data_IF_606218470912
#
_entry.id   IF_606218470912
#
_cell.length_a   1.000
_cell.length_b   1.000
_cell.length_c   1.000
_cell.angle_alpha   90.00
_cell.angle_beta   90.00
_cell.angle_gamma   90.00
#
_symmetry.space_group_name_H-M   'P 1'
#
loop_
_entity.id
_entity.type
_entity.pdbx_description
1 polymer ?
#
# COMPACT_ATOMS: atom_id res chain seq x y z
N UNK A 1 -20.77 34.19 22.28
CA UNK A 1 -19.60 35.15 22.42
C UNK A 1 -18.56 34.69 23.52
N UNK A 2 -17.44 34.90 22.75
CA UNK A 2 -16.70 34.51 23.70
C UNK A 2 -16.18 35.93 24.66
N UNK A 3 -15.89 35.78 25.80
CA UNK A 3 -15.33 36.90 26.28
C UNK A 3 -14.16 36.47 27.22
N UNK A 4 -13.37 37.55 27.18
CA UNK A 4 -12.12 37.20 28.54
C UNK A 4 -12.83 37.55 29.37
N UNK A 5 -13.68 38.60 29.98
CA UNK A 5 -13.90 38.46 31.41
C UNK A 5 -15.15 37.20 31.65
N UNK A 6 -16.09 36.81 31.14
CA UNK A 6 -16.65 35.29 31.08
C UNK A 6 -16.19 33.64 31.29
N UNK A 7 -14.66 34.10 31.05
CA UNK A 7 -13.59 32.82 30.87
C UNK A 7 -12.89 33.08 31.72
N UNK A 8 -12.84 34.36 32.48
CA UNK A 8 -11.71 34.92 33.45
C UNK A 8 -12.13 34.28 34.83
N UNK A 9 -13.67 35.01 34.90
CA UNK A 9 -14.51 34.34 36.40
C UNK A 9 -14.83 32.91 35.78
N UNK A 10 -14.60 32.02 34.97
CA UNK A 10 -15.30 30.92 35.04
C UNK A 10 -14.59 29.69 35.82
N UNK A 11 -15.40 28.99 36.36
CA UNK A 11 -14.91 27.86 37.39
C UNK A 11 -13.90 26.76 36.35
N UNK A 12 -12.67 26.53 37.34
CA UNK A 12 -11.67 25.49 36.77
C UNK A 12 -11.88 24.25 36.23
N UNK A 13 -11.40 23.63 35.61
CA UNK A 13 -11.74 22.15 34.96
C UNK A 13 -12.27 21.33 35.44
N UNK A 14 -12.84 20.32 35.50
CA UNK A 14 -13.29 19.56 35.86
C UNK A 14 -11.71 18.00 35.40
N UNK A 15 -11.27 17.42 36.83
CA UNK A 15 -9.98 16.82 36.72
C UNK A 15 -10.42 15.21 37.36
N UNK A 16 -11.51 15.51 37.54
CA UNK A 16 -12.29 13.77 37.99
C UNK A 16 -13.15 13.11 36.91
N UNK A 17 -13.14 13.93 35.69
CA UNK A 17 -13.96 13.10 34.56
C UNK A 17 -12.63 13.40 33.44
N UNK A 18 -11.60 13.98 33.52
CA UNK A 18 -10.60 14.55 32.68
C UNK A 18 -9.10 14.51 32.96
N UNK A 19 -8.19 13.25 32.92
CA UNK A 19 -6.63 13.54 33.12
C UNK A 19 -6.17 14.94 33.09
N UNK A 20 -5.54 15.62 34.46
CA UNK A 20 -5.19 16.68 34.35
C UNK A 20 -3.06 16.28 34.04
N UNK A 21 -3.53 16.81 32.80
CA UNK A 21 -1.97 16.66 31.62
C UNK A 21 -0.79 18.05 32.83
N UNK A 22 0.78 17.71 32.15
CA UNK A 22 1.50 18.57 32.66
C UNK A 22 1.81 19.74 31.77
N UNK A 23 1.70 21.18 32.82
CA UNK A 23 1.55 22.15 31.64
C UNK A 23 0.43 22.82 30.96
N UNK A 24 -0.22 22.80 31.74
CA UNK A 24 -2.21 22.94 31.36
C UNK A 24 -2.22 24.26 30.62
N UNK A 25 -2.55 24.47 29.52
CA UNK A 25 -2.65 26.19 29.58
C UNK A 25 -4.12 26.44 29.54
N UNK A 26 -5.11 26.19 30.31
CA UNK A 26 -6.41 25.58 30.80
C UNK A 26 -6.64 26.99 31.72
N UNK A 27 -5.81 27.55 32.29
CA UNK A 27 -5.96 28.45 33.53
C UNK A 27 -5.08 29.80 33.19
N UNK A 28 -4.44 29.67 31.81
CA UNK A 28 -3.85 30.75 31.20
C UNK A 28 -4.98 31.63 30.04
N UNK A 29 -4.15 32.73 30.50
CA UNK A 29 -3.46 34.25 30.14
C UNK A 29 -3.32 34.51 31.22
N UNK A 30 -1.87 34.26 31.91
CA UNK A 30 -0.97 34.67 33.28
C UNK A 30 -0.32 35.87 32.33
N UNK A 31 -1.21 37.05 33.21
CA UNK A 31 -0.29 38.12 33.87
C UNK A 31 1.10 38.25 34.56
N UNK A 32 2.94 38.15 33.25
CA UNK A 32 3.78 38.15 33.62
C UNK A 32 4.36 36.86 34.36
N UNK A 33 5.80 36.82 33.41
CA UNK A 33 6.53 36.06 33.23
C UNK A 33 6.11 34.28 32.64
N UNK A 34 6.31 34.41 31.36
CA UNK A 34 5.94 33.14 30.32
C UNK A 34 7.32 32.26 30.53
N UNK A 35 8.13 31.26 30.59
CA UNK A 35 8.38 30.37 30.21
C UNK A 35 7.18 29.60 29.26
N UNK A 36 6.98 29.95 28.22
CA UNK A 36 6.01 28.87 27.18
C UNK A 36 7.08 27.57 27.36
N UNK A 37 6.71 26.17 27.93
CA UNK A 37 7.49 25.30 27.84
C UNK A 37 6.76 24.45 26.51
N UNK A 38 7.16 25.14 24.98
CA UNK A 38 6.78 24.17 24.20
C UNK A 38 6.76 22.62 24.41
N UNK A 39 5.69 22.10 24.65
CA UNK A 39 5.49 20.92 24.83
C UNK A 39 5.53 19.67 23.30
N UNK A 40 6.20 18.68 23.40
CA UNK A 40 6.91 17.91 24.70
C UNK A 40 8.23 18.24 25.03
N UNK A 41 8.38 18.72 26.57
CA UNK A 41 9.53 19.13 27.07
C UNK A 41 10.69 18.45 26.86
N UNK A 42 10.94 17.33 26.98
CA UNK A 42 11.35 16.15 26.25
C UNK A 42 11.75 16.34 24.74
N UNK A 43 12.80 16.21 24.05
CA UNK A 43 13.05 16.10 22.38
C UNK A 43 12.69 14.77 22.27
N UNK A 44 12.84 13.68 22.57
CA UNK A 44 12.54 12.67 22.52
C UNK A 44 11.08 11.72 23.11
N UNK A 45 10.26 12.51 23.80
CA UNK A 45 9.38 12.26 23.91
C UNK A 45 7.90 12.68 22.92
N UNK A 46 6.78 12.52 23.05
CA UNK A 46 5.54 12.62 21.83
C UNK A 46 4.75 12.99 22.73
N UNK A 47 3.42 13.93 22.31
CA UNK A 47 2.90 14.15 22.67
C UNK A 47 1.24 13.15 22.30
N UNK A 48 0.78 12.31 23.11
CA UNK A 48 0.06 10.93 22.39
C UNK A 48 -1.13 11.23 21.92
N UNK A 49 -2.37 12.39 22.36
CA UNK A 49 -3.04 12.95 22.25
C UNK A 49 -3.38 14.75 22.04
N UNK A 50 -3.99 15.24 21.34
CA UNK A 50 -4.04 16.57 20.60
C UNK A 50 -5.70 15.80 20.13
N UNK A 51 -6.58 16.49 20.92
CA UNK A 51 -7.89 17.00 20.48
C UNK A 51 -8.61 18.80 20.25
N UNK A 52 -8.19 18.43 18.68
CA UNK A 52 -8.45 19.76 18.03
C UNK A 52 -9.84 20.38 17.88
N UNK A 53 -10.39 21.52 18.79
CA UNK A 53 -11.93 22.04 18.99
C UNK A 53 -12.23 21.01 20.44
N UNK A 54 -11.28 20.44 20.89
CA UNK A 54 -12.10 19.28 21.80
C UNK A 54 -12.03 20.52 22.97
N UNK A 55 -13.19 20.15 24.08
CA UNK A 55 -13.42 20.50 25.88
C UNK A 55 -13.14 19.38 26.58
N UNK A 56 -12.87 18.79 26.20
CA UNK A 56 -12.45 17.57 27.22
C UNK A 56 -13.81 16.35 27.25
N UNK A 57 -13.47 15.39 27.60
CA UNK A 57 -14.96 14.23 27.71
C UNK A 57 -16.02 15.06 28.17
N UNK A 58 -17.04 14.74 27.39
CA UNK A 58 -18.58 15.32 27.48
C UNK A 58 -19.28 13.74 27.44
N UNK A 59 -20.30 14.12 28.43
CA UNK A 59 -21.33 12.93 27.99
C UNK A 59 -22.42 13.35 28.73
N UNK A 60 -23.57 13.01 27.91
CA UNK A 60 -24.81 13.88 27.90
C UNK A 60 -25.54 12.87 27.26
N UNK A 61 -27.22 13.24 27.37
CA UNK A 61 -28.20 12.53 27.14
C UNK A 61 -28.40 12.10 25.33
N UNK A 62 -27.70 13.15 24.60
CA UNK A 62 -27.83 12.93 23.41
C UNK A 62 -26.27 12.52 22.96
N UNK A 63 -25.67 11.77 23.97
CA UNK A 63 -24.60 11.06 23.64
C UNK A 63 -23.19 11.61 24.25
N UNK A 64 -21.88 10.87 23.65
CA UNK A 64 -20.43 11.28 24.20
C UNK A 64 -19.66 11.93 23.23
N UNK A 65 -19.05 13.12 23.45
CA UNK A 65 -17.85 14.09 22.59
C UNK A 65 -16.24 13.99 23.42
N UNK A 66 -15.22 13.97 22.51
CA UNK A 66 -14.28 14.41 23.29
C UNK A 66 -13.38 13.28 24.23
N UNK A 67 -11.92 13.37 24.31
CA UNK A 67 -11.65 12.58 25.23
C UNK A 67 -10.91 13.04 26.58
N UNK A 68 -11.05 11.90 27.83
CA UNK A 68 -10.27 12.32 28.79
C UNK A 68 -9.36 12.73 29.18
N UNK A 69 -8.51 12.24 28.04
CA UNK A 69 -6.80 12.16 28.35
C UNK A 69 -6.50 12.77 27.05
N UNK A 70 -6.43 14.02 27.08
CA UNK A 70 -5.52 14.61 26.03
C UNK A 70 -5.28 16.43 25.74
N UNK A 71 -4.77 16.79 25.70
CA UNK A 71 -4.49 18.44 25.38
C UNK A 71 -5.91 18.68 23.96
N UNK A 72 -6.30 19.79 24.51
CA UNK A 72 -7.62 20.21 23.79
C UNK A 72 -7.37 21.28 23.15
N UNK A 73 -7.11 21.81 21.93
CA UNK A 73 -6.91 23.13 21.30
C UNK A 73 -8.26 23.72 21.01
N UNK A 74 -8.72 24.57 21.36
CA UNK A 74 -9.64 25.63 21.20
C UNK A 74 -9.20 27.57 21.39
N UNK A 75 -9.99 27.86 20.95
CA UNK A 75 -10.28 29.58 20.99
C UNK A 75 -9.96 29.83 22.12
N UNK A 76 -9.18 30.98 22.37
CA UNK A 76 -8.47 31.04 23.62
C UNK A 76 -9.17 32.08 24.52
N UNK A 77 -10.96 31.83 24.35
CA UNK A 77 -11.76 32.49 25.80
C UNK A 77 -12.81 31.34 25.57
N UNK A 78 -12.56 30.37 25.18
CA UNK A 78 -13.91 29.31 25.09
C UNK A 78 -13.66 28.62 26.23
N UNK A 79 -15.15 28.39 26.87
CA UNK A 79 -15.54 27.75 27.93
C UNK A 79 -16.00 26.32 27.23
N UNK A 80 -16.50 25.40 28.33
CA UNK A 80 -17.01 23.90 28.23
C UNK A 80 -18.62 24.26 27.62
N UNK A 81 -18.82 23.77 26.51
CA UNK A 81 -20.22 24.37 25.49
C UNK A 81 -21.34 23.80 26.37
N UNK A 82 -21.61 22.35 26.68
CA UNK A 82 -22.45 21.64 26.80
C UNK A 82 -21.74 20.26 27.89
N UNK A 83 -23.05 19.97 28.60
CA UNK A 83 -23.44 18.67 29.11
C UNK A 83 -22.56 19.45 30.82
N UNK A 84 -22.61 18.47 31.41
CA UNK A 84 -22.10 18.74 33.13
C UNK A 84 -21.51 20.05 33.58
N UNK A 85 -20.18 20.06 32.73
CA UNK A 85 -19.23 20.83 32.91
C UNK A 85 -19.24 22.47 32.23
N UNK A 86 -20.88 22.63 31.52
CA UNK A 86 -21.00 23.60 31.19
C UNK A 86 -20.75 25.25 31.46
N UNK A 87 -19.65 25.79 30.58
CA UNK A 87 -19.82 27.31 31.57
C UNK A 87 -17.94 26.83 32.11
N UNK A 88 -17.26 25.92 32.43
CA UNK A 88 -16.15 25.88 32.72
C UNK A 88 -15.38 25.76 32.19
N UNK A 89 -14.12 26.43 32.31
CA UNK A 89 -12.54 26.44 31.88
C UNK A 89 -12.48 25.02 31.13
N UNK A 90 -11.67 24.84 29.82
CA UNK A 90 -11.62 23.42 29.31
C UNK A 90 -10.32 22.86 29.74
N UNK A 91 -10.56 21.31 29.88
CA UNK A 91 -9.14 20.71 30.23
C UNK A 91 -8.03 21.02 29.45
N UNK A 92 -7.01 20.71 29.56
CA UNK A 92 -5.50 21.16 29.47
C UNK A 92 -6.02 21.61 27.82
N UNK A 93 -6.28 22.87 28.02
CA UNK A 93 -6.09 23.70 26.98
C UNK A 93 -4.78 24.04 26.22
N UNK A 94 -4.89 24.23 24.85
CA UNK A 94 -3.99 24.89 24.30
C UNK A 94 -4.52 26.05 23.45
N UNK A 95 -4.59 27.29 23.83
CA UNK A 95 -5.05 28.52 23.25
C UNK A 95 -4.49 28.90 21.49
N UNK A 96 -5.37 28.78 20.82
CA UNK A 96 -5.85 29.71 19.56
C UNK A 96 -6.59 31.02 19.57
N UNK A 97 -5.89 32.05 18.37
CA UNK A 97 -6.53 32.94 18.60
C UNK A 97 -8.11 32.83 18.20
N UNK A 98 -8.53 32.52 17.19
CA UNK A 98 -9.81 32.13 17.28
C UNK A 98 -9.71 31.12 16.21
N UNK A 99 -11.26 30.64 15.80
CA UNK A 99 -11.54 29.61 14.62
C UNK A 99 -11.09 30.09 13.48
N UNK A 100 -10.53 31.18 13.13
CA UNK A 100 -9.94 31.54 11.79
C UNK A 100 -8.12 31.49 11.40
N UNK A 101 -7.76 31.82 12.75
CA UNK A 101 -6.32 31.86 12.96
C UNK A 101 -5.80 30.84 14.32
N UNK A 102 -5.41 29.74 13.77
CA UNK A 102 -5.16 28.50 14.25
C UNK A 102 -3.43 28.65 14.32
N UNK A 103 -3.24 28.75 15.57
CA UNK A 103 -1.27 28.80 15.61
C UNK A 103 -1.12 28.53 16.90
N UNK A 104 -0.80 26.57 17.22
CA UNK A 104 -0.21 26.44 18.67
C UNK A 104 1.48 26.01 18.20
N UNK A 105 1.87 26.56 17.60
CA UNK A 105 3.62 26.39 17.48
C UNK A 105 3.91 27.44 19.01
N UNK A 106 3.06 28.01 19.52
CA UNK A 106 3.88 28.59 20.31
C UNK A 106 4.24 27.39 21.83
N UNK A 107 2.83 26.99 21.61
CA UNK A 107 2.79 25.71 22.70
C UNK A 107 3.34 24.10 22.24
N UNK A 108 2.95 24.04 21.27
CA UNK A 108 3.69 22.60 20.91
C UNK A 108 4.16 22.71 19.67
N UNK A 109 5.64 21.64 19.69
CA UNK A 109 6.64 21.52 18.87
C UNK A 109 6.16 21.08 17.39
N UNK A 110 6.63 21.24 16.87
CA UNK A 110 6.83 20.30 15.12
C UNK A 110 7.13 18.79 15.39
N UNK A 111 6.12 17.89 14.45
CA UNK A 111 6.47 16.61 14.34
C UNK A 111 6.62 16.01 16.03
N UNK A 112 5.49 16.34 16.68
CA UNK A 112 6.00 15.95 18.00
C UNK A 112 4.65 15.34 18.56
N UNK A 113 3.42 15.15 17.53
CA UNK A 113 2.48 15.05 18.25
C UNK A 113 1.93 13.25 17.59
N UNK A 114 1.34 12.34 18.14
CA UNK A 114 1.10 11.04 17.61
C UNK A 114 -0.45 10.91 17.37
N UNK A 115 -1.50 11.36 17.93
CA UNK A 115 -2.57 11.46 17.61
C UNK A 115 -3.34 12.74 17.77
N UNK A 116 -3.78 13.06 16.46
CA UNK A 116 -4.56 14.61 16.50
C UNK A 116 -6.14 13.49 16.32
N UNK A 117 -7.08 14.02 16.91
CA UNK A 117 -8.54 13.90 16.46
C UNK A 117 -9.17 15.62 16.35
N UNK A 118 -10.09 15.66 15.22
CA UNK A 118 -11.02 16.75 15.44
C UNK A 118 -12.58 16.55 15.26
N UNK A 119 -13.20 17.43 15.77
CA UNK A 119 -14.79 16.97 16.11
C UNK A 119 -15.46 18.14 15.61
N UNK A 120 -16.68 18.37 14.70
CA UNK A 120 -17.45 18.98 14.76
C UNK A 120 -17.25 20.43 14.17
N UNK A 121 -15.97 20.98 13.95
CA UNK A 121 -15.82 22.23 13.70
C UNK A 121 -15.22 22.41 12.53
N UNK A 122 -15.32 23.39 11.92
CA UNK A 122 -14.72 23.71 10.75
C UNK A 122 -13.05 23.32 10.68
N UNK A 123 -12.60 22.89 9.65
CA UNK A 123 -11.51 22.29 9.05
C UNK A 123 -10.61 23.65 8.16
N UNK A 124 -10.39 24.80 8.09
CA UNK A 124 -10.10 26.02 7.30
C UNK A 124 -8.36 25.33 7.38
N UNK A 125 -7.87 26.48 6.23
CA UNK A 125 -6.43 26.18 5.89
C UNK A 125 -5.46 26.89 6.82
N UNK A 126 -5.72 27.42 7.97
CA UNK A 126 -5.04 27.50 9.16
C UNK A 126 -5.28 26.31 10.15
N UNK A 127 -6.22 25.53 10.38
CA UNK A 127 -6.69 24.50 10.85
C UNK A 127 -5.24 23.40 10.61
N UNK A 128 -5.68 23.14 9.07
CA UNK A 128 -5.49 21.90 8.73
C UNK A 128 -3.90 22.00 8.61
N UNK A 129 -2.93 23.22 8.39
CA UNK A 129 -1.88 23.40 8.41
C UNK A 129 -1.51 23.29 9.53
N UNK A 130 -1.22 23.60 11.12
CA UNK A 130 -1.29 23.67 12.29
C UNK A 130 -1.63 21.82 12.66
N UNK A 131 -2.42 21.14 11.97
CA UNK A 131 -2.67 19.90 12.55
C UNK A 131 -1.24 19.17 11.78
N UNK A 132 -1.17 19.56 10.43
CA UNK A 132 0.01 18.74 9.24
C UNK A 132 1.11 19.29 10.04
N UNK A 133 1.40 19.98 10.68
CA UNK A 133 3.11 20.74 11.44
C UNK A 133 3.23 20.11 12.95
N UNK A 134 2.18 19.50 13.79
CA UNK A 134 2.42 19.23 15.04
C UNK A 134 2.44 17.46 14.19
N UNK A 135 1.57 16.81 13.75
CA UNK A 135 1.79 15.50 13.76
C UNK A 135 2.93 14.98 13.41
N UNK A 136 3.75 13.64 13.87
CA UNK A 136 4.67 12.83 13.80
C UNK A 136 4.57 12.73 12.33
N UNK A 137 5.66 12.50 11.38
CA UNK A 137 5.16 12.04 10.11
C UNK A 137 5.57 10.49 10.15
N UNK A 138 6.56 10.15 11.35
CA UNK A 138 6.71 8.65 11.41
C UNK A 138 5.60 7.46 12.00
N UNK A 139 5.08 8.49 12.66
CA UNK A 139 4.03 7.32 14.22
C UNK A 139 2.71 7.72 14.19
N UNK A 140 2.70 9.18 13.58
CA UNK A 140 0.73 10.25 13.95
C UNK A 140 -0.02 9.40 12.86
N UNK A 141 -1.27 9.62 13.30
CA UNK A 141 -2.25 9.43 12.96
C UNK A 141 -3.73 10.68 12.90
N UNK A 142 -4.12 11.58 12.00
CA UNK A 142 -5.20 11.99 12.54
C UNK A 142 -6.89 11.27 12.49
N UNK A 143 -7.65 11.34 12.91
CA UNK A 143 -8.88 11.51 13.06
C UNK A 143 -9.85 11.92 13.12
N UNK A 144 -10.51 12.42 12.21
CA UNK A 144 -11.44 13.43 11.86
C UNK A 144 -13.39 12.44 12.27
N UNK A 145 -14.18 13.10 13.01
CA UNK A 145 -15.45 12.70 13.28
C UNK A 145 -16.72 13.28 12.65
N UNK A 146 -17.27 13.10 12.13
CA UNK A 146 -18.75 13.85 11.43
C UNK A 146 -18.50 14.82 10.49
N UNK A 147 -17.38 15.00 10.17
CA UNK A 147 -17.32 15.21 8.37
C UNK A 147 -17.65 14.21 6.95
N UNK A 148 -18.06 14.88 6.39
CA UNK A 148 -18.18 14.03 4.97
C UNK A 148 -17.14 13.71 4.30
N UNK A 149 -16.42 12.81 3.56
CA UNK A 149 -15.71 12.51 2.62
C UNK A 149 -14.90 13.42 1.58
N UNK A 150 -16.03 14.61 1.06
CA UNK A 150 -15.64 15.35 0.28
C UNK A 150 -15.71 16.79 0.78
N UNK A 151 -16.02 17.14 2.09
CA UNK A 151 -16.60 18.32 2.19
C UNK A 151 -15.15 19.17 1.83
N UNK A 152 -15.47 20.74 2.38
CA UNK A 152 -13.95 21.64 1.89
C UNK A 152 -13.18 21.37 2.97
N UNK A 153 -13.71 20.66 4.34
CA UNK A 153 -13.13 20.91 5.34
C UNK A 153 -11.81 19.71 5.26
N UNK A 154 -12.75 18.19 4.72
CA UNK A 154 -11.61 17.36 4.88
C UNK A 154 -10.71 17.37 3.57
N UNK A 155 -11.13 18.26 2.50
CA UNK A 155 -10.17 18.33 1.19
C UNK A 155 -8.84 19.30 1.82
N UNK A 156 -9.21 20.59 2.80
CA UNK A 156 -8.22 21.15 3.12
C UNK A 156 -7.20 20.73 4.15
N UNK A 157 -7.67 19.25 4.98
CA UNK A 157 -6.80 18.54 5.58
C UNK A 157 -6.39 17.33 4.49
N UNK A 158 -6.70 16.95 3.97
CA UNK A 158 -5.90 15.71 3.10
C UNK A 158 -4.86 16.72 2.21
N UNK A 159 -5.07 17.74 1.88
CA UNK A 159 -3.76 18.33 1.14
C UNK A 159 -2.82 18.89 2.04
N UNK A 160 -2.32 19.20 3.46
CA UNK A 160 -1.98 19.31 3.80
C UNK A 160 -1.26 17.88 4.63
N UNK A 161 -2.05 17.15 5.01
CA UNK A 161 -1.55 15.70 5.38
C UNK A 161 -0.86 15.03 4.42
N UNK A 162 -1.22 15.40 2.83
CA UNK A 162 0.26 14.48 1.83
C UNK A 162 0.92 14.80 1.19
N UNK A 163 1.00 16.28 1.86
CA UNK A 163 2.71 16.78 1.94
C UNK A 163 3.75 16.38 2.70
N UNK A 164 3.19 15.52 4.17
CA UNK A 164 3.80 14.87 5.52
C UNK A 164 3.25 13.17 4.96
N UNK A 165 2.98 12.57 3.88
CA UNK A 165 2.77 11.32 3.57
C UNK A 165 1.80 10.60 4.32
N UNK A 166 0.68 11.22 4.86
CA UNK A 166 -0.09 10.91 5.76
C UNK A 166 -1.12 10.89 4.91
N UNK A 167 -1.67 9.80 4.45
CA UNK A 167 -2.78 9.46 3.78
C UNK A 167 -4.12 9.15 4.52
N UNK A 168 -5.59 9.24 3.75
CA UNK A 168 -6.69 8.86 4.66
C UNK A 168 -6.95 7.01 3.93
N UNK A 169 -7.07 6.34 5.29
CA UNK A 169 -7.38 4.93 5.32
C UNK A 169 -9.09 4.77 5.24
N UNK A 170 -9.58 4.14 4.24
CA UNK A 170 -11.26 3.82 4.26
C UNK A 170 -11.29 2.82 4.99
N UNK A 171 -12.40 2.21 5.73
CA UNK A 171 -12.68 1.47 6.69
C UNK A 171 -11.62 1.22 7.68
N UNK A 172 -10.70 2.15 7.85
CA UNK A 172 -9.88 1.97 9.08
C UNK A 172 -10.58 1.42 10.44
N UNK A 173 -10.21 0.08 10.99
CA UNK A 173 -10.75 -0.11 12.25
C UNK A 173 -10.11 0.93 13.47
N UNK A 174 -10.49 2.09 13.76
CA UNK A 174 -9.93 2.56 15.09
C UNK A 174 -9.77 1.87 16.14
N UNK A 175 -8.35 2.21 16.78
CA UNK A 175 -8.66 1.42 18.47
C UNK A 175 -9.59 1.62 19.14
N UNK A 176 -9.46 0.85 20.23
CA UNK A 176 -10.44 0.97 21.37
C UNK A 176 -10.18 2.49 21.78
N UNK A 177 -9.28 3.01 22.14
CA UNK A 177 -8.97 4.61 22.99
C UNK A 177 -10.20 5.94 21.90
N UNK A 178 -9.98 5.02 20.85
CA UNK A 178 -10.63 6.28 19.84
C UNK A 178 -11.89 5.87 18.92
N UNK A 179 -12.47 4.77 20.06
CA UNK A 179 -14.13 4.19 20.06
C UNK A 179 -14.92 4.90 20.84
N UNK A 180 -16.09 5.03 20.78
CA UNK A 180 -16.91 5.24 21.86
C UNK A 180 -17.90 6.68 21.74
N UNK A 181 -17.00 7.15 21.31
CA UNK A 181 -17.84 8.47 20.60
C UNK A 181 -19.36 8.70 20.00
N UNK A 182 -20.45 8.92 20.46
CA UNK A 182 -21.26 8.79 20.02
C UNK A 182 -22.32 9.98 19.42
N UNK A 183 -21.84 10.46 19.60
CA UNK A 183 -22.37 12.23 18.60
C UNK A 183 -22.53 12.28 17.14
N UNK A 184 -21.42 11.06 16.78
CA UNK A 184 -20.51 11.47 15.52
C UNK A 184 -21.12 9.62 14.95
N UNK A 185 -21.46 9.82 13.31
CA UNK A 185 -21.92 8.20 12.83
C UNK A 185 -21.04 8.08 11.97
N UNK A 186 -20.01 9.26 11.72
CA UNK A 186 -18.75 8.97 10.73
C UNK A 186 -17.02 9.28 11.58
N UNK A 187 -16.45 8.70 10.89
CA UNK A 187 -15.21 8.92 10.90
C UNK A 187 -14.28 8.55 9.83
N UNK A 188 -13.09 9.60 9.71
CA UNK A 188 -12.12 9.46 8.84
C UNK A 188 -10.68 9.07 9.19
N UNK A 189 -10.25 8.37 9.32
CA UNK A 189 -8.92 7.93 9.70
C UNK A 189 -7.81 8.12 8.38
N UNK A 190 -6.63 8.89 9.10
CA UNK A 190 -5.24 9.61 8.36
C UNK A 190 -4.17 8.54 8.58
N UNK A 191 -3.30 7.47 8.21
CA UNK A 191 -2.10 7.23 8.78
C UNK A 191 -1.08 7.30 8.28
N UNK A 192 0.35 7.40 8.80
CA UNK A 192 1.40 7.41 8.39
C UNK A 192 2.02 6.18 7.00
N UNK A 193 2.82 6.65 6.52
CA UNK A 193 3.17 5.42 5.83
C UNK A 193 3.37 4.21 6.51
N UNK A 194 3.92 4.21 7.71
CA UNK A 194 4.43 2.90 7.94
C UNK A 194 2.85 2.32 8.14
N UNK A 195 2.21 2.28 8.70
CA UNK A 195 0.52 1.80 9.09
C UNK A 195 0.79 1.80 7.85
N UNK A 196 0.07 2.15 6.95
CA UNK A 196 -0.54 2.21 5.35
C UNK A 196 0.02 1.15 4.52
N UNK A 197 1.29 1.04 4.91
CA UNK A 197 2.08 -0.30 4.08
C UNK A 197 1.58 -1.17 4.63
N UNK A 198 1.94 -1.58 5.84
CA UNK A 198 1.46 -3.22 6.58
C UNK A 198 -0.20 -3.28 6.14
N UNK A 199 -1.55 -2.12 5.62
CA UNK A 199 -2.78 -2.42 5.75
C UNK A 199 -2.70 -2.92 4.57
N UNK A 200 -1.75 -2.48 3.08
CA UNK A 200 -1.79 -2.70 2.26
C UNK A 200 -1.24 -3.73 1.53
N UNK A 201 -0.46 -4.55 2.28
CA UNK A 201 0.15 -5.53 2.44
C UNK A 201 -0.78 -7.09 3.02
N UNK A 202 -1.27 -6.01 4.15
CA UNK A 202 -2.36 -7.08 4.69
C UNK A 202 -3.65 -7.44 3.16
N UNK A 203 -4.07 -6.36 3.14
CA UNK A 203 -4.91 -6.39 2.18
C UNK A 203 -4.37 -7.52 0.61
N UNK A 204 -3.88 -6.84 0.05
CA UNK A 204 -2.78 -7.84 -0.99
C UNK A 204 -2.75 -9.50 -0.65
N UNK A 205 -2.48 -9.08 0.35
CA UNK A 205 -1.83 -10.95 0.87
C UNK A 205 -3.68 -12.17 1.55
N UNK A 206 -4.36 -10.99 1.60
CA UNK A 206 -6.08 -11.56 2.28
C UNK A 206 -6.79 -11.54 0.91
N UNK A 207 -6.35 -10.97 -0.25
CA UNK A 207 -6.96 -11.29 -1.80
C UNK A 207 -8.17 -10.04 -1.78
N UNK A 208 -7.74 -9.44 -0.95
CA UNK A 208 -9.14 -8.00 -0.92
C UNK A 208 -8.25 -6.94 -1.97
N UNK A 209 -8.72 -7.14 -2.84
CA UNK A 209 -7.88 -6.09 -4.21
C UNK A 209 -8.77 -5.00 -4.38
N UNK A 210 -9.54 -4.81 -4.44
CA UNK A 210 -10.90 -3.88 -4.30
C UNK A 210 -10.48 -2.62 -3.33
N UNK A 211 -10.31 -3.18 -2.21
CA UNK A 211 -10.15 -2.13 -1.18
C UNK A 211 -8.49 -1.88 -1.38
N UNK A 212 -7.19 -2.89 -1.64
CA UNK A 212 -5.86 -2.43 -1.95
C UNK A 212 -5.87 -1.28 -3.17
N UNK A 213 -6.71 -1.52 -4.32
CA UNK A 213 -6.42 -0.61 -5.49
C UNK A 213 -7.00 0.62 -4.84
N UNK A 214 -8.28 1.05 -3.92
CA UNK A 214 -8.78 2.04 -3.98
C UNK A 214 -7.57 2.63 -2.68
N UNK A 215 -6.93 2.09 -2.11
CA UNK A 215 -5.85 2.84 -0.94
C UNK A 215 -4.61 2.64 -1.73
N UNK A 216 -4.37 2.46 -2.81
CA UNK A 216 -3.03 2.57 -3.83
C UNK A 216 -3.29 3.83 -4.60
N UNK A 217 -4.85 4.03 -5.05
CA UNK A 217 -5.17 5.14 -6.12
C UNK A 217 -5.17 6.32 -4.76
N UNK A 218 -5.56 6.36 -3.80
CA UNK A 218 -5.18 7.61 -2.90
C UNK A 218 -3.77 7.95 -2.69
N UNK A 219 -3.20 6.64 -2.29
CA UNK A 219 -1.17 7.45 -2.17
C UNK A 219 -1.08 8.12 -3.05
N UNK A 220 -1.34 8.67 -4.27
CA UNK A 220 -0.78 8.55 -5.85
C UNK A 220 -0.39 9.98 -5.35
N UNK A 221 0.90 10.01 -5.17
CA UNK A 221 2.70 10.67 -4.95
C UNK A 221 3.59 9.73 -4.96
N UNK A 222 4.93 10.66 -5.03
CA UNK A 222 6.05 10.64 -5.28
C UNK A 222 5.97 9.18 -4.09
N UNK A 223 6.27 10.00 -3.13
CA UNK A 223 6.15 9.19 -1.65
C UNK A 223 5.44 8.18 -1.76
N UNK A 224 4.24 8.25 -1.54
CA UNK A 224 3.21 6.67 -1.82
C UNK A 224 3.24 5.98 -2.77
N UNK A 225 4.07 6.12 -4.00
CA UNK A 225 4.50 5.26 -5.04
C UNK A 225 6.05 4.68 -4.91
N UNK A 226 7.03 5.32 -3.96
CA UNK A 226 8.27 4.87 -3.05
C UNK A 226 7.57 3.58 -2.14
N UNK A 227 6.43 3.79 -1.09
CA UNK A 227 6.18 2.80 -0.63
C UNK A 227 5.06 1.48 -0.89
N UNK A 228 4.58 2.38 -2.24
CA UNK A 228 3.88 0.84 -2.82
C UNK A 228 4.78 0.06 -3.31
N UNK A 229 6.05 0.28 -3.95
CA UNK A 229 7.21 -0.21 -4.50
C UNK A 229 7.64 -1.23 -3.55
N UNK A 230 7.85 -0.57 -2.28
CA UNK A 230 8.46 -1.48 -1.17
C UNK A 230 7.43 -2.67 -0.54
N UNK A 231 6.22 -2.48 -0.32
CA UNK A 231 5.60 -3.41 -0.51
C UNK A 231 5.17 -4.63 -1.65
N UNK A 232 5.71 -3.97 -2.52
CA UNK A 232 5.16 -4.90 -3.72
C UNK A 232 7.17 -5.87 -3.71
N UNK A 233 8.05 -5.15 -3.37
CA UNK A 233 9.63 -5.88 -3.24
C UNK A 233 9.01 -7.16 -2.03
N UNK A 234 8.09 -6.99 -0.63
CA UNK A 234 8.17 -7.61 0.35
C UNK A 234 7.27 -8.57 0.07
N UNK A 235 6.09 -8.80 -0.96
CA UNK A 235 5.58 -9.30 -1.09
C UNK A 235 6.06 -10.70 -1.93
N UNK A 236 6.94 -9.97 -2.92
CA UNK A 236 7.83 -10.90 -3.92
C UNK A 236 8.62 -11.78 -2.93
N UNK A 237 9.29 -10.79 -2.22
CA UNK A 237 10.44 -12.00 -1.86
C UNK A 237 9.98 -12.83 -0.43
N UNK A 238 8.30 -12.67 0.41
CA UNK A 238 7.83 -13.86 0.95
C UNK A 238 6.68 -14.48 0.05
N UNK A 239 7.43 -14.86 -1.35
CA UNK A 239 6.36 -15.62 -2.57
C UNK A 239 4.96 -15.50 -2.64
N UNK A 240 4.51 -14.65 -2.15
CA UNK A 240 3.47 -13.82 -2.11
C UNK A 240 2.64 -14.03 -3.98
N UNK A 241 1.86 -14.98 -4.19
CA UNK A 241 1.43 -15.19 -5.86
C UNK A 241 0.78 -14.35 -5.88
N UNK A 242 -0.48 -13.02 -4.90
CA UNK A 242 -1.64 -12.08 -5.15
C UNK A 242 -0.46 -11.25 -5.81
N UNK A 243 0.41 -10.80 -5.34
CA UNK A 243 1.14 -9.97 -6.31
C UNK A 243 0.69 -9.40 -7.64
N UNK A 244 0.74 -10.51 -8.51
CA UNK A 244 0.55 -10.89 -10.09
C UNK A 244 -1.27 -10.37 -10.17
N UNK A 245 -2.21 -10.60 -9.56
CA UNK A 245 -3.38 -10.24 -9.32
C UNK A 245 -3.75 -8.93 -8.77
N UNK A 246 -2.92 -8.36 -7.77
CA UNK A 246 -2.82 -7.23 -7.78
C UNK A 246 -2.38 -5.99 -8.64
N UNK A 247 -1.55 -6.82 -9.26
CA UNK A 247 -0.90 -6.11 -9.99
C UNK A 247 -1.75 -6.09 -11.79
N UNK A 248 -2.24 -6.83 -12.18
CA UNK A 248 -3.49 -6.95 -13.38
C UNK A 248 -4.87 -6.22 -12.80
N UNK A 249 -5.22 -6.14 -11.55
CA UNK A 249 -6.82 -5.21 -10.55
C UNK A 249 -6.18 -3.43 -10.96
N UNK A 250 -4.97 -3.30 -10.39
CA UNK A 250 -4.31 -1.64 -10.83
C UNK A 250 -4.49 -1.75 -11.94
N UNK A 251 -3.75 -2.25 -12.84
CA UNK A 251 -4.37 -2.00 -14.34
C UNK A 251 -5.05 -1.96 -15.19
N UNK A 252 -6.20 -2.81 -14.72
CA UNK A 252 -7.57 -2.90 -15.17
C UNK A 252 -8.83 -1.77 -14.58
N UNK A 253 -8.15 -1.28 -13.91
CA UNK A 253 -8.76 -0.38 -12.96
C UNK A 253 -8.52 1.01 -13.60
N UNK A 254 -7.68 1.22 -14.35
CA UNK A 254 -6.95 2.59 -15.15
C UNK A 254 -5.81 2.94 -14.19
N UNK A 255 -5.16 2.24 -12.98
CA UNK A 255 -4.54 2.84 -12.35
C UNK A 255 -2.93 2.25 -13.23
N UNK A 256 -2.96 2.43 -14.19
CA UNK A 256 -1.74 1.79 -14.70
C UNK A 256 0.00 2.13 -14.56
N UNK A 257 -0.86 3.81 -14.50
CA UNK A 257 0.78 4.55 -14.00
C UNK A 257 1.13 3.81 -12.96
N UNK A 258 0.78 3.40 -12.04
CA UNK A 258 0.92 2.88 -11.05
C UNK A 258 2.04 1.54 -10.82
N UNK A 259 1.77 0.91 -12.12
CA UNK A 259 2.20 -0.18 -12.04
C UNK A 259 3.37 -0.29 -12.80
N UNK A 260 3.26 1.62 -13.47
CA UNK A 260 4.70 1.83 -14.66
C UNK A 260 5.55 2.37 -13.14
N UNK A 261 5.26 3.05 -12.01
CA UNK A 261 5.82 3.60 -11.22
C UNK A 261 6.79 2.76 -9.88
N UNK A 262 5.45 1.75 -9.75
CA UNK A 262 5.95 1.11 -8.44
C UNK A 262 5.81 -0.63 -8.23
N UNK A 263 6.06 -0.83 -9.98
CA UNK A 263 6.46 -2.55 -9.82
C UNK A 263 7.55 -2.07 -10.63
N UNK A 264 8.32 -3.89 -10.47
CA UNK A 264 9.76 -4.08 -11.84
C UNK A 264 9.05 -4.19 -13.09
N UNK A 265 9.62 -3.92 -13.93
CA UNK A 265 9.35 -3.96 -15.53
C UNK A 265 8.83 -4.57 -16.01
N UNK A 266 9.00 -6.03 -15.83
CA UNK A 266 8.47 -7.23 -16.13
C UNK A 266 6.91 -7.40 -15.84
N UNK A 267 6.30 -6.81 -15.11
CA UNK A 267 4.91 -6.71 -14.41
C UNK A 267 4.33 -6.03 -15.72
N UNK A 268 4.57 -5.00 -15.88
CA UNK A 268 3.91 -3.99 -17.60
C UNK A 268 4.10 -4.64 -18.95
N UNK A 269 5.69 -5.49 -19.22
CA UNK A 269 5.50 -6.33 -20.36
C UNK A 269 4.40 -6.94 -20.10
N UNK A 270 4.53 -8.43 -19.36
CA UNK A 270 3.45 -9.67 -18.94
C UNK A 270 1.77 -8.62 -19.56
N UNK A 271 1.53 -7.65 -18.17
CA UNK A 271 0.08 -6.87 -18.49
C UNK A 271 0.09 -6.68 -20.00
N UNK A 272 0.51 -6.05 -20.32
CA UNK A 272 0.72 -4.88 -21.72
C UNK A 272 0.64 -5.91 -22.95
N UNK A 273 0.88 -7.02 -22.61
CA UNK A 273 1.24 -8.25 -23.78
C UNK A 273 2.20 -8.03 -24.66
N UNK A 274 3.25 -7.00 -24.33
CA UNK A 274 4.11 -6.56 -24.75
C UNK A 274 5.04 -7.73 -25.82
N UNK A 275 5.85 -8.14 -26.38
CA UNK A 275 7.05 -8.86 -27.44
C UNK A 275 8.05 -8.72 -26.30
N UNK A 276 8.43 -10.17 -25.50
CA UNK A 276 9.32 -10.39 -24.30
C UNK A 276 10.28 -11.79 -24.89
N UNK A 277 11.15 -11.44 -24.65
CA UNK A 277 12.21 -12.84 -23.95
C UNK A 277 12.17 -13.52 -22.59
N UNK A 278 11.95 -15.05 -22.64
CA UNK A 278 11.76 -15.63 -21.83
C UNK A 278 13.17 -16.42 -21.35
N UNK A 279 13.60 -15.80 -20.45
CA UNK A 279 15.66 -16.57 -20.59
C UNK A 279 15.22 -17.21 -18.98
N UNK A 280 16.02 -18.65 -18.69
CA UNK A 280 16.33 -19.26 -17.70
C UNK A 280 17.10 -18.60 -16.98
N UNK A 281 16.92 -18.63 -16.03
CA UNK A 281 17.95 -17.55 -14.94
C UNK A 281 19.51 -18.35 -14.51
N UNK A 282 19.26 -19.54 -14.27
CA UNK A 282 21.06 -20.22 -13.74
C UNK A 282 21.34 -20.23 -15.72
N UNK A 283 20.85 -21.17 -16.50
CA UNK A 283 21.62 -21.46 -17.81
C UNK A 283 21.36 -20.25 -19.04
N UNK A 284 21.05 -18.97 -18.31
CA UNK A 284 20.95 -18.40 -19.76
C UNK A 284 20.57 -18.35 -20.86
N UNK A 285 19.84 -19.57 -20.70
CA UNK A 285 19.23 -19.80 -22.63
C UNK A 285 17.61 -19.26 -22.48
N UNK A 286 17.65 -18.77 -24.11
CA UNK A 286 16.17 -18.61 -24.22
C UNK A 286 15.02 -19.40 -24.81
N UNK A 287 14.13 -19.52 -23.51
CA UNK A 287 12.58 -20.34 -24.52
C UNK A 287 12.55 -20.00 -25.74
N UNK A 288 13.05 -21.17 -26.64
CA UNK A 288 12.71 -20.93 -27.89
C UNK A 288 11.44 -22.40 -28.78
N UNK A 289 10.85 -22.00 -29.71
CA UNK A 289 10.18 -22.56 -30.35
C UNK A 289 11.13 -23.26 -31.70
N UNK A 290 11.07 -24.55 -31.51
CA UNK A 290 11.84 -25.70 -32.32
C UNK A 290 11.57 -25.73 -33.93
N UNK A 291 12.22 -25.89 -34.52
CA UNK A 291 11.59 -25.93 -35.98
C UNK A 291 10.93 -27.32 -35.95
N UNK A 292 9.53 -27.03 -36.67
CA UNK A 292 8.32 -28.28 -37.11
C UNK A 292 7.70 -27.80 -37.71
N UNK A 293 6.43 -29.05 -37.76
CA UNK A 293 5.56 -28.55 -38.61
C UNK A 293 4.31 -27.97 -37.77
N UNK A 294 3.81 -26.32 -38.01
CA UNK A 294 2.91 -25.50 -37.21
C UNK A 294 1.77 -26.24 -37.17
N UNK A 295 0.89 -27.25 -38.17
CA UNK A 295 -0.10 -28.04 -37.89
C UNK A 295 -0.16 -29.11 -36.83
N UNK A 296 1.34 -29.32 -36.15
CA UNK A 296 1.58 -30.69 -35.00
C UNK A 296 2.17 -29.82 -33.82
N UNK A 297 2.15 -30.23 -32.45
CA UNK A 297 2.62 -30.10 -31.20
C UNK A 297 4.20 -29.71 -31.63
N UNK A 298 4.73 -28.80 -31.22
CA UNK A 298 6.03 -28.64 -31.11
C UNK A 298 6.90 -28.55 -30.12
N UNK A 299 8.12 -29.07 -29.81
CA UNK A 299 8.76 -28.91 -28.85
C UNK A 299 9.38 -27.15 -28.59
N UNK A 300 9.58 -26.90 -27.40
CA UNK A 300 10.38 -25.87 -26.78
C UNK A 300 11.22 -26.34 -26.18
N UNK A 301 12.73 -25.67 -26.46
CA UNK A 301 14.05 -25.95 -25.67
C UNK A 301 14.70 -24.30 -25.88
N UNK A 302 15.51 -24.22 -24.95
CA UNK A 302 16.17 -23.52 -24.42
C UNK A 302 17.73 -23.45 -25.70
N UNK A 303 17.89 -21.96 -26.14
CA UNK A 303 18.86 -21.84 -26.99
C UNK A 303 19.64 -20.24 -26.24
N UNK A 304 21.01 -21.24 -26.24
CA UNK A 304 21.93 -20.19 -25.74
C UNK A 304 22.60 -18.76 -26.41
N UNK A 305 22.12 -19.35 -28.08
CA UNK A 305 22.95 -18.06 -28.86
C UNK A 305 22.05 -17.12 -29.44
N UNK A 306 20.50 -17.55 -29.91
CA UNK A 306 19.62 -16.37 -30.38
C UNK A 306 18.42 -16.09 -29.06
N UNK A 307 18.34 -14.74 -28.56
CA UNK A 307 17.75 -14.16 -27.94
C UNK A 307 16.92 -12.71 -28.52
N UNK A 308 16.54 -12.96 -29.64
CA UNK A 308 16.17 -11.98 -30.79
C UNK A 308 15.01 -11.98 -31.71
N UNK A 309 15.01 -13.36 -31.92
CA UNK A 309 14.48 -14.22 -32.88
C UNK A 309 12.98 -14.32 -32.66
N UNK A 310 12.08 -14.09 -33.77
CA UNK A 310 10.42 -14.74 -33.77
C UNK A 310 10.34 -16.15 -32.91
N UNK A 311 11.38 -16.91 -33.30
CA UNK A 311 11.57 -18.05 -32.50
C UNK A 311 11.75 -18.08 -30.77
N UNK A 312 12.10 -17.09 -29.90
CA UNK A 312 12.47 -16.66 -28.92
C UNK A 312 11.59 -15.58 -28.49
N UNK A 313 10.79 -14.90 -29.18
CA UNK A 313 9.54 -14.28 -29.29
C UNK A 313 8.45 -14.38 -28.84
N UNK A 314 7.78 -14.11 -27.67
CA UNK A 314 6.96 -14.45 -26.72
C UNK A 314 5.65 -13.07 -25.91
N UNK A 315 4.68 -14.03 -25.92
CA UNK A 315 4.09 -12.79 -25.77
C UNK A 315 2.81 -13.40 -24.64
N UNK A 316 2.54 -12.84 -23.45
CA UNK A 316 1.93 -12.94 -22.35
C UNK A 316 0.28 -12.72 -22.44
N UNK A 317 -0.79 -13.42 -22.93
CA UNK A 317 -2.34 -12.96 -23.23
C UNK A 317 -3.01 -13.13 -21.84
N UNK A 318 -3.54 -12.28 -21.02
CA UNK A 318 -4.03 -12.66 -19.83
C UNK A 318 -5.43 -12.86 -19.53
N UNK A 319 -6.19 -14.11 -19.15
CA UNK A 319 -7.06 -14.74 -18.87
C UNK A 319 -7.87 -14.60 -17.30
N UNK A 320 -8.88 -14.58 -16.73
CA UNK A 320 -9.56 -14.83 -15.33
C UNK A 320 -10.58 -16.07 -15.23
N UNK A 321 -9.81 -17.00 -14.83
CA UNK A 321 -10.63 -18.15 -14.41
C UNK A 321 -10.46 -18.78 -12.91
N UNK A 322 -11.84 -18.81 -12.63
CA UNK A 322 -12.01 -19.04 -11.14
C UNK A 322 -12.27 -17.81 -10.39
N UNK A 323 -11.82 -16.21 -10.68
CA UNK A 323 -11.12 -15.67 -9.81
C UNK A 323 -9.55 -15.48 -10.02
N UNK A 324 -9.09 -16.00 -10.51
CA UNK A 324 -7.68 -15.95 -10.56
C UNK A 324 -7.13 -15.54 -11.83
N UNK A 325 -6.26 -14.62 -11.56
CA UNK A 325 -5.21 -14.21 -13.03
C UNK A 325 -4.29 -15.20 -13.63
N UNK A 326 -4.72 -15.61 -14.51
CA UNK A 326 -3.77 -16.74 -15.41
C UNK A 326 -3.60 -16.50 -16.70
N UNK A 327 -2.02 -16.96 -17.15
CA UNK A 327 -1.77 -16.19 -18.57
C UNK A 327 -1.53 -17.48 -19.87
N UNK A 328 -2.05 -17.20 -20.52
CA UNK A 328 -1.50 -17.83 -22.09
C UNK A 328 -0.27 -17.43 -22.48
N UNK A 329 0.69 -18.37 -22.62
CA UNK A 329 2.08 -17.95 -23.31
C UNK A 329 2.33 -18.33 -24.89
N UNK A 330 1.96 -17.57 -25.77
CA UNK A 330 2.48 -17.57 -26.80
C UNK A 330 3.20 -16.89 -27.62
N UNK A 331 4.00 -17.83 -28.64
CA UNK A 331 5.45 -17.84 -29.42
C UNK A 331 4.93 -16.63 -30.84
N UNK A 332 5.55 -16.04 -31.29
CA UNK A 332 5.33 -15.13 -32.19
C UNK A 332 5.81 -15.83 -34.00
N UNK A 333 6.95 -17.03 -33.58
CA UNK A 333 6.73 -17.62 -34.78
C UNK A 333 6.06 -18.56 -35.52
N UNK A 334 4.78 -19.43 -34.85
CA UNK A 334 3.70 -19.67 -35.28
C UNK A 334 2.17 -19.57 -34.36
N UNK A 335 2.70 -18.55 -33.41
CA UNK A 335 1.47 -18.03 -32.94
C UNK A 335 1.05 -19.51 -32.11
N UNK A 336 1.39 -19.85 -31.58
CA UNK A 336 1.16 -21.29 -30.92
C UNK A 336 1.91 -21.05 -29.72
N UNK A 337 0.65 -21.51 -28.60
CA UNK A 337 0.54 -21.48 -27.27
C UNK A 337 1.08 -22.64 -26.64
N UNK A 338 2.09 -22.33 -25.18
CA UNK A 338 3.11 -22.81 -24.20
C UNK A 338 1.99 -24.15 -23.51
N UNK A 339 2.36 -25.00 -23.55
CA UNK A 339 1.70 -26.34 -23.10
C UNK A 339 2.24 -27.20 -22.60
N UNK A 340 2.08 -28.29 -21.22
CA UNK A 340 2.88 -29.53 -21.00
C UNK A 340 2.03 -30.31 -22.06
N UNK A 341 2.77 -31.41 -22.13
CA UNK A 341 2.39 -32.77 -22.50
C UNK A 341 1.58 -33.59 -21.75
N UNK A 342 0.62 -34.49 -22.39
CA UNK A 342 -0.36 -35.15 -21.55
C UNK A 342 0.30 -36.87 -20.90
N UNK A 343 1.68 -37.18 -21.78
CA UNK A 343 2.35 -38.06 -21.29
C UNK A 343 3.87 -37.17 -20.42
N UNK A 344 4.26 -37.90 -19.83
CA UNK A 344 5.12 -38.33 -18.67
C UNK A 344 6.37 -38.67 -18.83
N UNK A 345 7.87 -38.83 -18.16
CA UNK A 345 8.64 -39.42 -18.51
C UNK A 345 8.97 -40.30 -17.29
N UNK A 346 10.05 -41.27 -17.09
CA UNK A 346 10.17 -41.93 -15.68
C UNK A 346 10.11 -41.20 -14.74
N UNK A 347 10.57 -40.04 -14.43
CA UNK A 347 10.13 -39.30 -13.48
C UNK A 347 8.67 -38.55 -13.26
N UNK A 348 8.11 -38.53 -13.75
CA UNK A 348 6.69 -37.91 -14.00
C UNK A 348 6.75 -36.28 -14.83
N UNK A 349 8.12 -35.96 -15.58
CA UNK A 349 8.13 -34.70 -15.58
C UNK A 349 7.58 -34.55 -16.40
N UNK A 350 6.24 -33.63 -17.64
CA UNK A 350 6.08 -33.57 -18.89
C UNK A 350 6.71 -32.56 -19.67
N UNK A 351 6.66 -32.88 -20.86
CA UNK A 351 7.51 -32.03 -22.06
C UNK A 351 6.76 -31.03 -22.17
N UNK A 352 7.54 -30.12 -22.56
CA UNK A 352 7.51 -28.68 -22.52
C UNK A 352 6.96 -28.54 -24.43
N UNK A 353 5.57 -28.05 -25.31
CA UNK A 353 5.30 -27.76 -26.33
C UNK A 353 4.63 -26.85 -26.17
N UNK A 354 4.32 -26.85 -27.72
CA UNK A 354 3.18 -25.31 -28.12
C UNK A 354 2.61 -26.07 -29.25
N UNK A 355 1.29 -25.45 -28.86
CA UNK A 355 0.14 -25.60 -29.86
C UNK A 355 -0.30 -24.54 -30.49
N UNK A 356 -1.41 -24.95 -31.19
CA UNK A 356 -2.23 -23.64 -32.10
C UNK A 356 -3.23 -23.35 -31.57
N UNK A 357 -3.67 -24.46 -30.12
CA UNK A 357 -4.91 -24.21 -28.92
C UNK A 357 -5.97 -24.69 -29.47
N UNK A 358 -6.96 -24.89 -29.05
CA UNK A 358 -8.12 -25.83 -28.60
C UNK A 358 -8.84 -25.73 -27.74
N UNK A 359 -10.46 -26.16 -27.75
CA UNK A 359 -11.12 -25.93 -25.99
C UNK A 359 -10.65 -27.38 -26.03
N UNK A 360 -9.55 -28.29 -25.64
CA UNK A 360 -10.00 -29.61 -25.11
C UNK A 360 -8.91 -29.47 -24.44
N UNK A 361 -7.64 -28.46 -24.24
CA UNK A 361 -6.24 -28.37 -23.45
C UNK A 361 -6.00 -27.30 -23.00
N UNK A 362 -5.97 -27.07 -21.74
CA UNK A 362 -5.98 -25.68 -20.72
C UNK A 362 -4.35 -25.29 -21.63
N UNK A 363 -4.03 -24.10 -22.08
CA UNK A 363 -3.16 -23.74 -22.16
C UNK A 363 -2.64 -22.34 -21.16
N UNK A 364 -3.10 -22.61 -20.23
CA UNK A 364 -3.01 -21.44 -18.72
C UNK A 364 -1.40 -22.06 -17.87
N UNK A 365 -1.43 -20.63 -17.56
CA UNK A 365 0.01 -20.58 -16.33
C UNK A 365 -0.43 -19.83 -15.20
N UNK A 366 -0.01 -19.73 -14.05
CA UNK A 366 0.29 -18.73 -13.17
C UNK A 366 1.79 -18.41 -13.54
N UNK A 367 1.71 -16.92 -13.41
CA UNK A 367 3.04 -16.65 -13.74
C UNK A 367 3.45 -15.84 -12.22
N UNK A 368 4.06 -16.46 -11.39
CA UNK A 368 4.24 -16.12 -9.69
C UNK A 368 5.73 -15.72 -9.63
N UNK A 369 6.11 -13.69 -9.72
CA UNK A 369 7.40 -13.80 -9.14
C UNK A 369 7.56 -14.47 -8.10
N UNK A 370 9.33 -14.43 -7.96
CA UNK A 370 9.69 -14.86 -7.04
C UNK A 370 11.42 -13.65 -7.37
N UNK A 371 11.94 -13.49 -5.32
CA UNK A 371 12.94 -13.15 -5.65
C UNK A 371 14.21 -13.38 -5.44
N UNK A 372 15.11 -13.72 -5.84
CA UNK A 372 16.39 -15.03 -6.15
C UNK A 372 17.17 -13.99 -6.58
N UNK A 373 18.21 -13.93 -5.07
CA UNK A 373 20.05 -13.38 -5.34
C UNK A 373 19.37 -11.77 -5.74
N UNK A 374 18.41 -10.85 -4.99
CA UNK A 374 18.73 -9.81 -5.21
C UNK A 374 17.73 -9.33 -6.53
N UNK A 375 17.06 -10.67 -7.65
CA UNK A 375 16.69 -10.15 -8.94
C UNK A 375 15.22 -10.98 -8.64
N UNK A 376 14.45 -10.09 -9.37
CA UNK A 376 13.07 -10.79 -9.84
C UNK A 376 13.57 -11.61 -11.07
N UNK A 377 12.65 -13.23 -10.73
CA UNK A 377 12.52 -13.97 -11.75
C UNK A 377 11.13 -14.54 -11.27
N UNK A 378 10.37 -15.44 -12.46
CA UNK A 378 8.89 -15.96 -12.81
C UNK A 378 9.18 -17.56 -12.97
N UNK A 379 8.25 -17.65 -11.82
CA UNK A 379 7.62 -19.13 -11.80
C UNK A 379 6.46 -19.85 -13.26
N UNK A 380 6.34 -20.09 -14.08
CA UNK A 380 5.68 -20.30 -15.01
C UNK A 380 5.25 -21.72 -14.64
N UNK A 381 3.56 -21.90 -14.25
CA UNK A 381 3.33 -22.82 -13.06
C UNK A 381 2.04 -23.21 -14.19
N UNK A 382 1.89 -24.37 -15.17
CA UNK A 382 1.13 -25.08 -15.62
C UNK A 382 -0.56 -25.37 -14.50
N UNK A 383 -1.20 -24.87 -14.86
CA UNK A 383 -2.78 -24.47 -14.62
C UNK A 383 -3.88 -25.97 -14.62
N UNK A 384 -3.19 -26.97 -15.50
CA UNK A 384 -3.51 -28.29 -15.41
C UNK A 384 -3.02 -29.08 -14.78
N UNK A 385 -1.91 -29.32 -14.60
CA UNK A 385 -0.89 -30.61 -14.39
C UNK A 385 -0.33 -29.54 -12.47
N UNK A 386 -0.01 -28.50 -12.39
CA UNK A 386 0.81 -27.72 -11.48
C UNK A 386 2.18 -27.86 -11.28
N UNK A 387 2.73 -28.32 -12.49
CA UNK A 387 4.31 -28.38 -12.78
C UNK A 387 4.74 -26.93 -13.25
N UNK A 388 5.96 -26.75 -12.32
CA UNK A 388 6.61 -25.26 -13.05
C UNK A 388 7.56 -25.87 -14.35
N UNK A 389 7.41 -24.84 -15.25
CA UNK A 389 8.47 -24.83 -15.98
C UNK A 389 10.06 -25.06 -15.93
N UNK A 390 10.85 -25.70 -15.90
CA UNK A 390 11.99 -26.15 -15.73
C UNK A 390 12.53 -26.40 -16.93
N UNK A 391 13.66 -25.93 -16.52
CA UNK A 391 15.06 -26.48 -17.60
C UNK A 391 16.04 -27.29 -17.34
N UNK A 392 16.22 -28.32 -18.28
CA UNK A 392 17.25 -29.52 -18.01
C UNK A 392 18.71 -29.16 -17.82
N UNK A 393 19.20 -29.97 -16.70
CA UNK A 393 20.79 -29.73 -15.94
C UNK A 393 21.56 -29.82 -17.53
N UNK A 394 21.49 -31.11 -18.42
CA UNK A 394 22.02 -31.40 -19.63
C UNK A 394 21.95 -30.43 -20.89
N UNK A 395 23.12 -30.47 -21.72
CA UNK A 395 22.86 -29.88 -22.73
C UNK A 395 22.83 -30.88 -23.73
N UNK A 396 21.97 -30.68 -25.10
CA UNK A 396 22.32 -31.63 -26.17
C UNK A 396 23.80 -31.70 -26.92
N UNK A 397 23.85 -31.77 -28.04
CA UNK A 397 24.95 -31.75 -28.95
C UNK A 397 25.07 -30.96 -29.62
N UNK A 398 23.75 -30.09 -29.48
CA UNK A 398 23.96 -28.60 -30.02
C UNK A 398 23.98 -27.49 -29.21
N UNK A 399 24.19 -28.27 -27.73
CA UNK A 399 24.25 -27.24 -26.94
C UNK A 399 22.79 -26.34 -26.43
N UNK A 400 21.68 -27.32 -26.87
CA UNK A 400 20.22 -26.82 -26.33
C UNK A 400 19.92 -27.37 -25.01
N UNK A 401 19.05 -27.01 -24.12
CA UNK A 401 18.67 -27.65 -23.35
C UNK A 401 16.89 -28.08 -23.71
N UNK A 402 16.41 -29.13 -23.32
CA UNK A 402 15.05 -29.74 -23.39
C UNK A 402 14.29 -28.96 -21.83
N UNK A 403 13.09 -28.38 -22.12
CA UNK A 403 12.08 -27.64 -21.22
C UNK A 403 11.01 -29.56 -20.88
N UNK A 404 10.98 -29.00 -19.08
CA UNK A 404 10.07 -30.24 -18.37
C UNK A 404 9.40 -29.27 -17.78
N UNK A 405 7.74 -29.81 -17.51
CA UNK A 405 6.97 -29.84 -16.33
C UNK A 405 7.37 -30.62 -15.23
N UNK A 406 8.10 -29.78 -14.39
CA UNK A 406 8.72 -30.15 -12.91
C UNK A 406 7.57 -31.32 -12.05
N UNK A 407 8.17 -32.24 -12.16
CA UNK A 407 7.04 -32.99 -11.38
C UNK A 407 7.65 -33.09 -9.62
N UNK A 408 7.80 -31.81 -9.20
CA UNK A 408 8.19 -31.94 -7.70
C UNK A 408 7.29 -30.29 -7.51
N UNK A 409 8.10 -29.79 -5.61
CA UNK A 409 7.13 -28.37 -6.06
C UNK A 409 8.12 -27.55 -6.40
N UNK A 410 6.78 -26.84 -7.37
CA UNK A 410 6.64 -25.78 -8.34
C UNK A 410 7.14 -24.43 -7.69
N UNK A 411 6.94 -24.33 -6.49
CA UNK A 411 7.70 -23.41 -5.22
C UNK A 411 9.25 -23.90 -4.48
N UNK A 412 9.63 -24.94 -4.34
CA UNK A 412 10.22 -25.11 -4.03
C UNK A 412 12.16 -24.68 -5.00
N UNK A 413 13.09 -24.85 -3.78
CA UNK A 413 14.31 -23.86 -4.07
C UNK A 413 15.41 -24.89 -5.44
N UNK A 414 14.54 -25.28 -6.15
CA UNK A 414 14.84 -25.29 -8.08
C UNK A 414 15.16 -24.16 -8.56
N UNK A 415 16.78 -23.93 -8.69
CA UNK A 415 17.03 -22.53 -10.06
C UNK A 415 16.44 -22.85 -11.05
N UNK A 416 16.43 -24.09 -11.75
CA UNK A 416 16.29 -24.42 -13.02
C UNK A 416 14.63 -23.78 -13.23
N UNK A 417 13.76 -23.35 -12.73
CA UNK A 417 12.14 -23.36 -12.68
C UNK A 417 11.93 -21.48 -12.84
N UNK A 418 13.24 -21.13 -12.45
CA UNK A 418 13.30 -18.78 -12.46
C UNK A 418 13.96 -18.69 -13.90
N UNK A 419 12.81 -17.94 -14.40
CA UNK A 419 12.27 -17.84 -15.42
C UNK A 419 12.43 -16.11 -16.10
N UNK A 420 13.64 -15.20 -15.86
CA UNK A 420 14.09 -13.68 -16.80
C UNK A 420 13.16 -13.42 -17.54
N UNK A 421 12.05 -12.35 -17.47
CA UNK A 421 11.03 -11.93 -18.62
C UNK A 421 11.54 -10.52 -18.75
N UNK A 422 12.09 -9.60 -19.88
CA UNK A 422 12.22 -8.80 -20.68
C UNK A 422 11.82 -8.64 -21.96
N UNK A 423 12.04 -7.32 -22.43
CA UNK A 423 11.64 -6.85 -23.61
C UNK A 423 12.85 -7.53 -24.67
N UNK A 424 11.86 -7.84 -26.05
CA UNK A 424 12.35 -8.65 -27.32
C UNK A 424 13.47 -7.16 -27.66
N UNK A 425 13.77 -6.46 -27.22
CA UNK A 425 15.24 -5.80 -27.91
C UNK A 425 16.58 -5.14 -27.22
N UNK A 426 16.56 -5.84 -26.19
CA UNK A 426 17.86 -6.00 -25.19
C UNK A 426 19.15 -7.20 -25.31
N UNK A 427 20.22 -6.55 -25.25
CA UNK A 427 21.47 -7.66 -25.32
C UNK A 427 21.50 -8.00 -23.85
N UNK A 428 21.57 -8.80 -23.70
CA UNK A 428 21.35 -9.55 -22.16
C UNK A 428 22.96 -8.94 -21.49
N UNK A 429 22.96 -8.38 -20.41
CA UNK A 429 24.07 -8.11 -19.78
C UNK A 429 23.49 -8.69 -18.27
N UNK A 430 24.38 -9.43 -17.69
CA UNK A 430 24.39 -10.21 -16.21
C UNK A 430 23.37 -9.50 -15.03
N UNK A 431 23.27 -8.06 -15.46
CA UNK A 431 23.14 -7.39 -14.36
C UNK A 431 21.90 -6.12 -14.55
N UNK A 432 21.09 -6.64 -15.59
CA UNK A 432 19.78 -5.78 -16.26
C UNK A 432 18.46 -6.09 -15.72
N UNK A 433 18.35 -6.54 -14.27
CA UNK A 433 17.35 -5.94 -13.46
C UNK A 433 17.57 -5.62 -12.37
N UNK A 434 17.82 -4.43 -12.05
CA UNK A 434 18.10 -3.56 -10.85
C UNK A 434 16.75 -3.25 -10.21
N UNK A 435 15.99 -3.53 -9.57
CA UNK A 435 14.88 -2.74 -8.47
C UNK A 435 14.46 -1.55 -8.87
#
# INVERSE_FOLDING_TARGET
>A
MHSLSGWKYAQGPNYVTNSNKTYPYSECPYLGEYRLVKLPVSLNNLIEHVDYWGEGRIVTQHGISGFSDCYNVNHVFQLVSNGPDRGRKIPNRIPVVNYTNCDTSPYIKDHSVEVVTVMGAPINNSCARDIARMINPDVGKVVTYGFENNSAEIRNLTSELKKKSIFYCPKYTLPSKLRGLTLFDSNMAFLNLTEIKDILYNKVTDGVYDDAVALTKIMDTEAGSEAIGEVVVKLIGEKCGNVMSYAYKLWNSGATEVVQNSFPTPFQLILKGEVVTIVNKEYQQAMKLEVGNSKTDIPVLGDSSDKISKKVSWKFQTEVENGNVVFKICNLEHNMYLKLDENTDNLGDRKVLASLGNSEVKYTYYVEPVMTNGHIAFRLIDTQYHQAVKMDEKEDSNGTRQLWGHNGDPRGDNKSLDWVIAANTKIWEKEAIEL
#
